data_IF_627497792780
#
_entry.id   IF_627497792780
#
_cell.length_a   1.000
_cell.length_b   1.000
_cell.length_c   1.000
_cell.angle_alpha   90.00
_cell.angle_beta   90.00
_cell.angle_gamma   90.00
#
_symmetry.space_group_name_H-M   'P 1'
#
loop_
_entity.id
_entity.type
_entity.pdbx_description
1 polymer ?
#
# COMPACT_ATOMS: atom_id res chain seq x y z
N UNK A 1 -8.62 36.83 31.66
CA UNK A 1 -9.55 35.62 30.68
C UNK A 1 -8.61 34.74 30.26
N UNK A 2 -8.69 33.11 30.45
CA UNK A 2 -7.66 31.95 30.92
C UNK A 2 -7.90 31.94 29.05
N UNK A 3 -6.12 31.60 28.62
CA UNK A 3 -6.43 30.69 27.21
C UNK A 3 -6.69 29.25 27.31
N UNK A 4 -7.60 28.68 26.74
CA UNK A 4 -8.04 27.31 26.19
C UNK A 4 -6.64 25.96 25.42
N UNK A 5 -6.17 25.71 26.26
CA UNK A 5 -5.45 24.64 25.97
C UNK A 5 -6.30 23.18 25.49
N UNK A 6 -5.98 23.03 24.41
CA UNK A 6 -6.26 21.79 23.70
C UNK A 6 -5.73 20.98 24.41
N UNK A 7 -6.40 19.60 24.93
CA UNK A 7 -6.13 18.58 25.62
C UNK A 7 -6.00 17.23 24.84
N UNK A 8 -4.79 17.10 24.57
CA UNK A 8 -3.60 16.14 23.44
C UNK A 8 -4.01 14.77 24.55
N UNK A 9 -5.04 14.00 24.62
CA UNK A 9 -5.56 12.44 24.95
C UNK A 9 -4.62 11.71 24.11
N UNK A 10 -3.77 11.14 24.42
CA UNK A 10 -2.98 10.27 23.31
C UNK A 10 -3.28 8.99 24.43
N UNK A 11 -4.40 8.28 24.36
CA UNK A 11 -4.57 6.92 24.65
C UNK A 11 -5.47 6.19 23.83
N UNK A 12 -5.35 5.26 22.85
CA UNK A 12 -5.80 4.19 22.79
C UNK A 12 -5.27 3.18 22.76
N UNK A 13 -4.58 2.22 23.71
CA UNK A 13 -3.91 0.95 23.82
C UNK A 13 -4.79 0.22 23.01
N UNK A 14 -4.36 -0.31 21.32
CA UNK A 14 -4.85 -1.40 20.72
C UNK A 14 -3.94 -3.03 21.07
N UNK A 15 -4.91 -3.01 22.11
CA UNK A 15 -4.51 -4.73 22.66
C UNK A 15 -5.28 -5.44 21.57
N UNK A 16 -4.62 -6.33 20.71
CA UNK A 16 -5.02 -7.27 19.63
C UNK A 16 -4.41 -8.22 19.73
N UNK A 17 -4.33 -9.68 20.93
CA UNK A 17 -3.97 -10.42 21.80
C UNK A 17 -5.29 -11.51 20.91
N UNK A 18 -5.81 -11.51 20.11
CA UNK A 18 -7.07 -12.17 19.44
C UNK A 18 -6.79 -13.05 18.99
N UNK A 19 -6.76 -15.01 18.63
CA UNK A 19 -6.40 -15.72 18.06
C UNK A 19 -6.51 -15.01 16.53
N UNK A 20 -5.34 -15.86 15.72
CA UNK A 20 -5.57 -15.43 14.33
C UNK A 20 -6.64 -16.03 13.38
N UNK A 21 -7.55 -15.70 13.29
CA UNK A 21 -8.85 -16.34 12.47
C UNK A 21 -8.08 -15.39 10.87
N UNK A 22 -7.84 -16.24 9.95
CA UNK A 22 -7.57 -15.81 8.49
C UNK A 22 -7.64 -14.89 8.03
N UNK A 23 -6.30 -14.10 8.32
CA UNK A 23 -5.80 -13.06 8.08
C UNK A 23 -5.16 -12.64 6.81
N UNK A 24 -6.50 -12.04 6.34
CA UNK A 24 -5.85 -12.10 4.64
C UNK A 24 -4.94 -10.53 4.51
N UNK A 25 -3.53 -10.55 4.52
CA UNK A 25 -3.07 -9.51 4.52
C UNK A 25 -2.70 -8.95 2.99
N UNK A 26 -2.85 -7.70 2.89
CA UNK A 26 -2.45 -7.42 1.35
C UNK A 26 -1.07 -7.80 1.17
N UNK A 27 -0.48 -8.02 0.59
CA UNK A 27 0.92 -7.82 0.40
C UNK A 27 1.16 -6.73 -0.73
N UNK A 28 2.05 -5.70 -0.11
CA UNK A 28 2.55 -4.55 -0.27
C UNK A 28 4.00 -4.56 -1.13
N UNK A 29 4.10 -4.22 -2.36
CA UNK A 29 5.12 -3.64 -3.60
C UNK A 29 6.03 -2.51 -3.21
N UNK A 30 6.91 -2.38 -2.92
CA UNK A 30 7.99 -1.25 -3.30
C UNK A 30 7.66 -0.43 -4.87
N UNK A 31 7.47 0.87 -5.17
CA UNK A 31 8.02 1.45 -6.12
C UNK A 31 9.30 0.49 -7.13
N UNK A 32 10.26 0.31 -7.09
CA UNK A 32 11.27 -0.61 -7.41
C UNK A 32 10.75 -1.65 -8.02
N UNK A 33 9.69 -2.58 -6.95
CA UNK A 33 9.71 -3.64 -7.83
C UNK A 33 8.46 -3.85 -8.64
N UNK A 34 7.55 -2.57 -8.69
CA UNK A 34 6.18 -2.35 -9.58
C UNK A 34 7.11 -1.80 -10.81
N UNK A 35 8.22 -1.20 -11.14
CA UNK A 35 9.32 0.02 -11.60
C UNK A 35 9.93 -1.14 -12.32
N UNK A 36 10.94 -2.56 -11.77
CA UNK A 36 10.63 -3.61 -12.70
C UNK A 36 10.21 -4.62 -13.59
N UNK A 37 8.60 -4.61 -12.82
CA UNK A 37 7.70 -5.64 -13.15
C UNK A 37 7.01 -5.32 -14.35
N UNK A 38 7.41 -4.00 -14.71
CA UNK A 38 6.60 -2.85 -16.10
C UNK A 38 7.76 -2.49 -16.80
N UNK A 39 8.90 -3.00 -16.51
CA UNK A 39 10.34 -2.46 -17.02
C UNK A 39 10.62 -0.91 -17.49
N UNK A 40 10.19 -0.64 -16.18
CA UNK A 40 10.20 0.99 -15.89
C UNK A 40 9.28 1.99 -16.63
N UNK A 41 7.81 1.63 -16.54
CA UNK A 41 6.72 1.67 -17.14
C UNK A 41 6.80 1.78 -18.42
N UNK A 42 7.66 0.94 -19.41
CA UNK A 42 7.74 1.22 -20.57
C UNK A 42 6.35 1.63 -21.34
N UNK A 43 6.31 2.38 -22.49
CA UNK A 43 5.64 2.70 -23.21
C UNK A 43 4.68 1.34 -23.96
N UNK A 44 5.90 0.61 -24.49
CA UNK A 44 5.25 -0.61 -24.66
C UNK A 44 4.28 -1.49 -24.06
N UNK A 45 4.21 -1.26 -22.47
CA UNK A 45 3.58 -1.99 -21.67
C UNK A 45 1.93 -1.09 -21.22
N UNK A 46 1.94 0.01 -21.80
CA UNK A 46 0.81 0.54 -21.59
C UNK A 46 -0.44 0.11 -22.32
N UNK A 47 -1.84 -0.12 -21.40
CA UNK A 47 -3.12 -1.03 -21.61
C UNK A 47 -3.96 -0.22 -21.60
N UNK A 48 -3.70 1.02 -21.14
CA UNK A 48 -4.79 2.13 -21.06
C UNK A 48 -4.75 3.05 -20.38
N UNK A 49 -5.22 4.47 -20.76
CA UNK A 49 -5.34 5.71 -19.96
C UNK A 49 -6.80 6.14 -20.07
N UNK A 50 -6.91 6.76 -18.75
CA UNK A 50 -8.08 6.86 -17.93
C UNK A 50 -8.20 7.52 -16.42
N UNK A 51 -9.74 7.97 -16.26
CA UNK A 51 -10.01 8.54 -14.60
C UNK A 51 -9.05 7.85 -13.46
N UNK A 52 -8.37 6.86 -14.17
CA UNK A 52 -7.82 5.66 -13.14
C UNK A 52 -6.25 6.24 -12.78
N UNK A 53 -5.71 7.27 -13.90
CA UNK A 53 -4.35 7.29 -14.28
C UNK A 53 -3.81 5.97 -15.63
N UNK A 54 -2.39 6.04 -15.77
CA UNK A 54 -1.93 5.36 -17.14
C UNK A 54 -1.75 4.02 -16.13
N UNK A 55 -2.36 2.80 -16.93
CA UNK A 55 -1.71 1.14 -16.69
C UNK A 55 -1.45 0.98 -17.35
N UNK A 56 -0.14 -0.14 -16.20
CA UNK A 56 0.70 -0.99 -17.14
C UNK A 56 0.56 -2.25 -17.20
N UNK A 57 1.05 -3.34 -18.14
CA UNK A 57 1.26 -4.81 -18.11
C UNK A 57 2.58 -4.96 -17.08
N UNK A 58 2.64 -5.66 -16.27
CA UNK A 58 4.11 -5.87 -15.34
C UNK A 58 3.65 -7.44 -15.43
N UNK A 59 5.17 -8.27 -14.63
CA UNK A 59 5.52 -9.40 -14.08
C UNK A 59 6.27 -9.34 -13.26
N UNK A 60 5.66 -9.17 -11.63
CA UNK A 60 6.30 -9.76 -10.36
C UNK A 60 6.71 -10.95 -10.68
N UNK A 61 8.26 -10.98 -10.22
CA UNK A 61 8.82 -12.45 -10.30
C UNK A 61 8.09 -13.14 -9.00
N UNK A 62 7.24 -14.37 -8.57
CA UNK A 62 7.21 -15.07 -7.64
C UNK A 62 8.11 -15.17 -6.45
N UNK A 63 8.41 -14.44 -5.45
CA UNK A 63 8.66 -14.41 -4.19
C UNK A 63 8.40 -16.05 -3.58
N UNK A 64 8.68 -16.76 -3.73
CA UNK A 64 8.61 -17.61 -3.07
C UNK A 64 8.33 -17.46 -1.46
N UNK A 65 6.92 -17.35 -1.47
CA UNK A 65 6.34 -16.59 0.13
C UNK A 65 5.18 -17.77 0.75
#
# INVERSE_FOLDING_TARGET
TGRRANSFSRNRRGSSDGPNDGRISAHSFSFRELATATRNFKPTNLIGEGGFGRVYKGRLESTDQ
#
